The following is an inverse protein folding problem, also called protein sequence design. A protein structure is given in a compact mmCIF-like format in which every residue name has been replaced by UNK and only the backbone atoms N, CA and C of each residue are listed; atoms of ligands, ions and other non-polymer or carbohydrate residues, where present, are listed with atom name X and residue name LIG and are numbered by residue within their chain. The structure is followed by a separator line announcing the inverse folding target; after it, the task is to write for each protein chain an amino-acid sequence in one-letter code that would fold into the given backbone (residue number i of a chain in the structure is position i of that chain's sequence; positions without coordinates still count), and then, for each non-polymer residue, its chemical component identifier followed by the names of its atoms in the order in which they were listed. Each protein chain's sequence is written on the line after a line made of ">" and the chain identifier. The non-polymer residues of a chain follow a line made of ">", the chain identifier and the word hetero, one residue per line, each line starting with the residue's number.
data_IF_502573894333
#
_entry.id   IF_502573894333
#
_cell.length_a   1.000
_cell.length_b   1.000
_cell.length_c   1.000
_cell.angle_alpha   90.00
_cell.angle_beta   90.00
_cell.angle_gamma   90.00
#
_symmetry.space_group_name_H-M   'P 1'
#
loop_
_entity.id
_entity.type
_entity.pdbx_description
1 polymer ?
#
# COMPACT_ATOMS: atom_id res chain seq x y z
N UNK A 1 55.33 2.36 6.43
CA UNK A 1 54.31 2.06 7.43
C UNK A 1 53.15 2.12 7.33
N UNK A 2 52.09 1.29 7.63
CA UNK A 2 50.87 0.83 7.62
C UNK A 2 50.20 2.13 8.01
N UNK A 3 49.39 3.22 7.67
CA UNK A 3 48.63 4.53 7.59
C UNK A 3 47.61 3.13 8.67
N UNK A 4 47.29 3.49 10.26
CA UNK A 4 46.69 3.15 11.40
C UNK A 4 44.79 3.92 11.07
N UNK A 5 43.97 3.23 10.52
CA UNK A 5 42.80 3.23 10.08
C UNK A 5 42.63 3.83 11.31
N UNK A 6 42.14 5.23 11.65
CA UNK A 6 40.98 5.68 12.43
C UNK A 6 39.33 5.55 12.38
N UNK A 7 39.25 4.07 13.05
CA UNK A 7 37.72 3.86 12.92
C UNK A 7 36.79 4.49 13.41
N UNK A 8 35.68 4.66 12.15
CA UNK A 8 34.24 5.70 12.34
C UNK A 8 33.02 4.84 12.95
N UNK A 9 32.96 5.58 14.13
CA UNK A 9 31.59 4.91 14.26
C UNK A 9 29.96 5.45 14.25
N UNK A 10 29.35 4.28 13.64
CA UNK A 10 27.65 5.18 13.98
C UNK A 10 27.18 4.28 15.05
N UNK A 11 26.50 5.04 15.89
CA UNK A 11 25.64 4.67 16.89
C UNK A 11 24.40 4.76 16.65
N UNK A 12 23.40 4.14 17.00
CA UNK A 12 22.37 3.76 16.76
C UNK A 12 21.39 3.99 18.35
N UNK A 13 21.10 4.99 18.93
CA UNK A 13 20.30 4.02 19.88
C UNK A 13 18.57 3.74 19.49
N UNK A 14 17.94 3.33 19.66
CA UNK A 14 16.96 2.64 18.88
C UNK A 14 15.79 3.07 19.67
N UNK A 15 15.01 3.85 19.28
CA UNK A 15 13.46 4.53 19.89
C UNK A 15 14.10 5.77 20.67
N UNK A 16 14.86 6.23 20.58
CA UNK A 16 15.53 7.33 20.91
C UNK A 16 14.96 8.69 20.37
N UNK A 17 13.94 9.33 21.02
CA UNK A 17 13.75 10.49 20.20
C UNK A 17 13.91 12.06 21.01
N UNK A 18 13.49 13.23 20.16
CA UNK A 18 13.64 14.25 21.08
C UNK A 18 12.07 14.81 21.08
N UNK A 19 12.00 15.29 21.93
CA UNK A 19 10.78 15.94 22.63
C UNK A 19 10.83 16.79 23.57
N UNK A 20 10.36 18.02 23.59
CA UNK A 20 10.23 19.13 24.30
C UNK A 20 9.57 19.11 25.87
N UNK A 21 8.70 18.28 26.00
CA UNK A 21 7.96 18.19 27.17
C UNK A 21 8.24 17.26 27.37
N UNK A 22 8.16 17.10 28.86
CA UNK A 22 8.84 16.93 29.82
C UNK A 22 7.84 15.13 30.67
N UNK A 23 6.69 15.91 30.38
CA UNK A 23 5.26 14.52 30.95
C UNK A 23 5.80 13.43 30.40
N UNK A 24 5.70 12.07 30.97
CA UNK A 24 6.15 10.99 30.29
C UNK A 24 7.40 10.95 29.33
N UNK A 25 8.41 11.44 29.70
CA UNK A 25 9.81 11.55 28.99
C UNK A 25 10.71 11.17 29.28
N UNK A 26 10.83 9.57 28.87
CA UNK A 26 11.73 8.79 29.71
C UNK A 26 12.79 9.11 29.33
N UNK A 27 13.29 9.77 28.07
CA UNK A 27 14.73 10.63 28.02
C UNK A 27 15.21 11.42 28.85
N UNK A 28 14.12 12.85 28.77
CA UNK A 28 14.54 13.70 29.34
C UNK A 28 14.60 13.59 30.85
N UNK A 29 13.78 12.82 31.16
CA UNK A 29 13.76 12.37 33.07
C UNK A 29 14.71 11.76 33.52
N UNK A 30 15.79 10.98 32.45
CA UNK A 30 16.90 10.12 32.68
C UNK A 30 17.92 10.61 32.84
N UNK A 31 19.12 10.28 34.00
CA UNK A 31 20.12 10.97 33.84
C UNK A 31 21.07 10.51 32.68
N UNK A 32 21.17 11.15 31.62
CA UNK A 32 22.01 11.06 30.70
C UNK A 32 23.45 11.50 30.44
N UNK A 33 24.60 11.65 30.96
CA UNK A 33 25.53 12.79 31.34
C UNK A 33 26.40 12.69 30.40
N UNK A 34 26.42 11.33 29.30
CA UNK A 34 26.90 11.26 28.70
C UNK A 34 26.57 12.00 27.33
N UNK A 35 24.65 11.73 26.80
CA UNK A 35 24.60 12.49 26.12
C UNK A 35 24.34 14.15 26.10
N UNK A 36 23.92 14.39 27.15
CA UNK A 36 24.09 15.82 27.70
C UNK A 36 25.06 16.50 27.83
N UNK A 37 26.42 15.72 27.57
CA UNK A 37 27.47 16.34 27.36
C UNK A 37 27.99 16.28 25.79
N UNK A 38 27.46 15.04 25.01
CA UNK A 38 27.52 15.23 23.90
C UNK A 38 26.88 16.39 23.11
N UNK A 39 25.43 16.46 23.48
CA UNK A 39 24.64 17.41 22.82
C UNK A 39 25.19 19.56 23.09
N UNK A 40 25.84 19.12 24.37
CA UNK A 40 26.57 20.19 24.84
C UNK A 40 27.68 20.80 24.18
N UNK A 41 28.77 19.65 23.69
CA UNK A 41 30.32 20.10 23.35
C UNK A 41 30.24 19.55 22.19
N UNK A 42 29.48 19.17 21.52
CA UNK A 42 29.61 18.84 19.75
C UNK A 42 28.88 19.21 18.86
N UNK A 43 28.97 19.05 17.89
CA UNK A 43 28.27 19.78 16.27
C UNK A 43 27.11 18.65 16.50
N UNK A 44 25.91 19.10 16.72
CA UNK A 44 24.69 18.25 16.45
C UNK A 44 23.54 19.09 15.78
N UNK A 45 22.29 18.09 15.55
CA UNK A 45 21.45 18.65 14.84
C UNK A 45 20.56 17.34 15.19
N UNK A 46 18.66 17.78 14.65
CA UNK A 46 17.85 17.01 14.72
C UNK A 46 17.74 16.58 13.05
N UNK A 47 16.99 15.37 12.99
CA UNK A 47 16.92 14.92 11.89
C UNK A 47 15.77 14.13 11.76
N UNK A 48 14.53 14.13 10.45
CA UNK A 48 13.18 13.47 10.77
C UNK A 48 13.44 12.28 10.63
N UNK A 49 12.56 11.10 11.35
CA UNK A 49 12.28 9.33 11.43
C UNK A 49 11.09 8.96 11.15
N UNK A 50 10.19 9.95 10.39
CA UNK A 50 8.85 9.28 10.41
C UNK A 50 8.51 10.05 9.06
N UNK A 51 7.20 9.62 8.91
CA UNK A 51 6.64 10.32 7.42
C UNK A 51 7.43 10.04 6.13
N UNK A 52 7.17 11.06 5.40
CA UNK A 52 7.70 11.04 4.02
C UNK A 52 9.13 11.19 4.01
N UNK A 53 9.99 11.77 5.01
CA UNK A 53 11.03 12.04 5.21
C UNK A 53 12.06 10.86 5.58
N UNK A 54 11.18 9.77 5.33
CA UNK A 54 11.45 7.86 5.86
C UNK A 54 10.83 7.26 4.71
N UNK A 55 10.20 7.53 4.18
CA UNK A 55 9.38 6.79 2.83
C UNK A 55 7.92 6.34 3.06
N UNK A 56 7.54 6.88 4.51
CA UNK A 56 5.94 5.98 4.58
C UNK A 56 5.35 7.17 4.36
N UNK A 57 3.76 7.13 4.40
CA UNK A 57 3.12 7.97 4.80
C UNK A 57 2.79 9.54 5.34
N UNK A 58 2.21 10.18 4.97
CA UNK A 58 2.30 11.72 5.99
C UNK A 58 2.06 11.16 7.25
N UNK A 59 2.70 11.82 8.23
CA UNK A 59 2.66 11.63 9.43
C UNK A 59 2.51 10.41 10.45
N UNK A 60 2.79 9.31 9.35
CA UNK A 60 3.20 7.61 10.36
C UNK A 60 4.52 7.70 11.01
N UNK A 61 4.08 6.77 12.23
CA UNK A 61 5.51 7.19 12.48
C UNK A 61 6.48 6.21 12.03
N UNK A 62 8.00 6.45 12.39
CA UNK A 62 8.63 5.16 12.45
C UNK A 62 8.85 3.90 13.27
N UNK A 63 9.85 3.73 12.62
CA UNK A 63 10.35 1.98 12.85
C UNK A 63 11.77 1.74 12.74
N UNK A 64 12.17 0.54 13.45
CA UNK A 64 13.09 0.06 13.39
C UNK A 64 13.94 0.32 12.32
N UNK A 65 13.10 -0.91 11.05
CA UNK A 65 13.13 -1.43 10.20
C UNK A 65 13.67 -0.04 8.96
N UNK A 66 12.12 0.33 9.05
CA UNK A 66 12.49 1.97 7.88
C UNK A 66 13.75 2.56 8.48
N UNK A 67 14.37 2.93 9.67
CA UNK A 67 15.07 3.91 9.96
C UNK A 67 16.16 3.25 9.31
N UNK A 68 16.70 1.87 10.03
CA UNK A 68 17.79 1.19 9.64
C UNK A 68 18.53 0.84 7.79
N UNK A 69 16.92 0.81 7.10
CA UNK A 69 17.06 0.60 6.14
C UNK A 69 17.00 2.15 5.48
N UNK A 70 16.78 3.48 5.41
CA UNK A 70 17.44 4.68 5.56
C UNK A 70 18.41 4.82 5.86
N UNK A 71 18.86 5.10 6.71
CA UNK A 71 20.45 5.13 7.35
C UNK A 71 21.49 3.98 6.68
N UNK A 72 21.43 3.08 6.22
CA UNK A 72 22.29 2.26 5.52
C UNK A 72 22.28 2.87 3.86
N UNK A 73 20.64 2.93 3.41
CA UNK A 73 20.73 3.75 2.12
C UNK A 73 21.54 4.90 1.64
N UNK A 74 20.99 5.39 2.66
CA UNK A 74 22.02 7.15 2.19
C UNK A 74 20.92 7.91 1.45
N UNK A 75 20.04 7.49 1.32
CA UNK A 75 18.57 8.28 0.64
C UNK A 75 17.69 7.81 1.08
N UNK A 76 15.92 8.51 0.96
CA UNK A 76 14.92 7.72 1.15
C UNK A 76 14.51 6.84 0.45
N UNK A 77 13.83 5.88 1.51
CA UNK A 77 13.69 4.48 1.02
C UNK A 77 12.14 4.10 0.99
N UNK A 78 11.36 4.85 0.26
CA UNK A 78 10.17 4.91 -0.21
C UNK A 78 9.36 2.83 -0.01
N UNK A 79 8.10 2.75 0.63
CA UNK A 79 8.11 1.90 1.13
C UNK A 79 6.70 1.60 -0.31
N UNK A 80 6.50 0.42 -0.45
CA UNK A 80 5.37 0.10 -1.36
C UNK A 80 4.73 0.81 -1.97
N UNK A 81 4.00 1.15 -0.39
CA UNK A 81 2.23 2.43 -0.49
C UNK A 81 2.64 3.32 -1.12
N UNK A 82 3.64 3.53 -0.21
CA UNK A 82 4.29 5.25 -0.58
C UNK A 82 4.65 5.66 -1.94
N UNK A 83 6.06 4.33 -2.13
CA UNK A 83 6.18 4.59 -3.50
C UNK A 83 5.08 4.48 -4.41
N UNK A 84 3.94 4.10 -4.54
CA UNK A 84 2.74 3.83 -5.72
C UNK A 84 1.72 5.26 -5.37
N UNK A 85 1.80 5.64 -3.90
CA UNK A 85 0.90 7.19 -3.89
C UNK A 85 1.32 8.16 -5.08
N UNK A 86 3.13 8.37 -4.23
CA UNK A 86 3.44 9.47 -5.80
C UNK A 86 3.92 8.69 -6.98
N UNK A 87 4.28 7.77 -7.18
CA UNK A 87 4.14 7.51 -8.49
C UNK A 87 2.79 7.61 -8.90
N UNK A 88 1.41 7.56 -8.37
CA UNK A 88 -0.13 8.19 -9.24
C UNK A 88 0.17 9.40 -9.19
N UNK A 89 0.48 9.59 -8.19
CA UNK A 89 0.46 11.64 -8.27
C UNK A 89 1.16 12.05 -9.15
N UNK A 90 2.64 11.67 -9.48
CA UNK A 90 2.98 12.32 -10.41
C UNK A 90 3.13 11.81 -11.68
N UNK A 91 2.00 11.07 -11.75
CA UNK A 91 1.26 10.07 -13.33
C UNK A 91 2.39 9.13 -13.84
N UNK A 92 3.80 9.01 -13.07
CA UNK A 92 4.89 7.90 -13.53
C UNK A 92 3.92 6.69 -13.25
N UNK A 93 2.97 6.17 -12.70
CA UNK A 93 2.55 4.91 -12.62
C UNK A 93 1.65 5.01 -13.95
N UNK A 94 1.08 5.74 -14.55
CA UNK A 94 0.48 5.74 -15.77
C UNK A 94 1.48 5.43 -16.93
N UNK A 95 3.10 5.55 -17.23
CA UNK A 95 4.06 5.49 -17.66
C UNK A 95 4.89 3.79 -17.33
N UNK A 96 4.42 3.41 -16.77
CA UNK A 96 4.79 2.05 -16.40
C UNK A 96 4.95 0.97 -17.20
N UNK A 97 6.07 0.51 -18.21
CA UNK A 97 6.06 -0.67 -18.85
C UNK A 97 5.13 -1.58 -18.76
N UNK A 98 4.91 -1.82 -17.58
CA UNK A 98 4.85 -3.22 -17.60
C UNK A 98 3.36 -3.40 -17.33
N UNK A 99 2.38 -2.37 -16.59
CA UNK A 99 1.26 -1.93 -16.62
C UNK A 99 0.70 -1.76 -17.95
N UNK A 100 1.48 -0.72 -18.64
CA UNK A 100 0.75 -0.22 -19.55
C UNK A 100 0.80 -1.05 -21.22
N UNK A 101 2.30 -2.05 -21.23
CA UNK A 101 1.97 -3.56 -21.86
C UNK A 101 0.96 -4.37 -22.02
N UNK A 102 0.24 -4.75 -20.63
CA UNK A 102 -0.36 -5.47 -20.31
C UNK A 102 -1.75 -5.33 -20.59
N UNK A 103 -2.13 -4.00 -20.73
CA UNK A 103 -3.55 -3.47 -20.86
C UNK A 103 -3.49 -3.21 -22.37
N UNK A 104 -2.36 -2.86 -23.15
CA UNK A 104 -2.15 -2.60 -24.80
C UNK A 104 -2.14 -4.65 -25.28
N UNK A 105 -1.55 -5.57 -24.75
CA UNK A 105 -1.82 -6.75 -25.24
C UNK A 105 -3.44 -7.42 -25.30
N UNK A 106 -3.86 -7.50 -23.98
CA UNK A 106 -5.52 -6.94 -24.11
C UNK A 106 -6.35 -6.56 -24.93
N UNK A 107 -6.14 -5.27 -25.07
CA UNK A 107 -6.77 -4.32 -25.87
C UNK A 107 -7.02 -4.56 -27.79
N UNK A 108 -5.46 -4.85 -27.97
CA UNK A 108 -5.27 -5.52 -29.16
C UNK A 108 -5.27 -6.51 -29.87
N UNK A 109 -5.91 -7.60 -28.64
CA UNK A 109 -6.46 -8.96 -28.76
C UNK A 109 -7.44 -8.71 -28.88
N UNK A 110 -8.63 -7.31 -28.50
CA UNK A 110 -9.54 -7.83 -28.10
C UNK A 110 -10.47 -8.09 -26.90
N UNK A 111 -9.71 -8.26 -26.02
CA UNK A 111 -9.90 -8.53 -24.67
C UNK A 111 -9.56 -8.05 -23.54
N UNK A 112 -10.53 -9.03 -22.67
CA UNK A 112 -10.68 -8.30 -21.45
C UNK A 112 -9.52 -7.52 -20.15
N UNK A 113 -9.48 -6.87 -19.93
CA UNK A 113 -8.31 -6.17 -18.81
C UNK A 113 -9.30 -6.77 -17.56
N UNK A 114 -8.32 -7.60 -16.70
CA UNK A 114 -9.20 -8.06 -15.53
C UNK A 114 -7.95 -7.15 -14.71
N UNK A 115 -8.72 -6.79 -13.21
CA UNK A 115 -8.22 -6.27 -12.65
C UNK A 115 -9.07 -6.82 -10.88
N UNK A 116 -8.00 -7.61 -10.26
CA UNK A 116 -8.01 -8.07 -9.29
C UNK A 116 -7.22 -7.43 -7.65
N UNK A 117 -7.93 -7.28 -6.67
CA UNK A 117 -7.01 -6.76 -5.38
C UNK A 117 -8.00 -6.85 -4.03
N UNK A 118 -7.60 -6.71 -2.92
CA UNK A 118 -8.15 -6.46 -1.70
C UNK A 118 -8.76 -4.77 -1.49
N UNK A 119 -10.16 -4.78 -1.97
CA UNK A 119 -10.32 -3.52 -2.34
C UNK A 119 -11.00 -3.10 -0.61
N UNK A 120 -10.05 -1.70 -0.20
CA UNK A 120 -10.16 -1.44 0.76
C UNK A 120 -9.36 0.12 0.88
N UNK A 121 -9.56 0.75 1.97
CA UNK A 121 -8.69 1.80 2.31
C UNK A 121 -7.49 1.08 3.67
N UNK A 122 -7.16 0.20 3.76
CA UNK A 122 -6.45 -0.22 4.87
C UNK A 122 -5.18 -0.50 4.99
N UNK A 123 -4.42 -0.37 3.32
CA UNK A 123 -3.18 0.14 3.41
C UNK A 123 -2.09 -1.32 3.95
N UNK A 124 -2.66 -2.41 4.35
CA UNK A 124 -1.31 -3.67 4.92
C UNK A 124 -1.22 -4.27 3.18
N UNK A 125 -2.13 -4.62 2.60
CA UNK A 125 -1.70 -5.87 1.58
C UNK A 125 -1.90 -5.22 0.16
N UNK A 126 -2.88 -3.62 0.21
CA UNK A 126 -3.31 -2.84 -1.04
C UNK A 126 -3.42 -1.45 -0.32
N UNK A 127 -4.26 -0.67 -1.53
CA UNK A 127 -4.93 0.62 -1.19
C UNK A 127 -6.07 0.33 -2.57
N UNK A 128 -6.99 0.99 -2.26
CA UNK A 128 -8.53 0.78 -3.29
C UNK A 128 -7.87 2.31 -3.98
N UNK A 129 -7.09 3.20 -3.73
CA UNK A 129 -6.75 4.10 -4.59
C UNK A 129 -5.52 3.78 -5.93
N UNK A 130 -4.96 2.92 -5.42
CA UNK A 130 -4.23 2.25 -6.08
C UNK A 130 -5.07 0.94 -7.86
N UNK A 131 -5.76 0.60 -7.10
CA UNK A 131 -6.84 -0.15 -8.08
C UNK A 131 -7.74 0.60 -8.84
N UNK A 132 -7.97 1.67 -8.30
CA UNK A 132 -8.55 2.74 -8.92
C UNK A 132 -7.78 3.35 -10.11
N UNK A 133 -6.66 3.86 -9.72
CA UNK A 133 -5.86 4.24 -10.84
C UNK A 133 -5.16 2.98 -11.91
N UNK A 134 -5.17 1.88 -11.50
CA UNK A 134 -5.41 1.02 -12.54
C UNK A 134 -6.43 1.10 -13.57
N UNK A 135 -7.92 1.14 -12.56
CA UNK A 135 -8.88 0.98 -13.84
C UNK A 135 -8.63 2.32 -14.73
N UNK A 136 -8.65 3.41 -14.18
CA UNK A 136 -8.05 4.73 -15.04
C UNK A 136 -6.94 4.11 -15.78
N UNK A 137 -5.93 3.97 -15.75
CA UNK A 137 -5.10 3.36 -16.65
C UNK A 137 -5.61 2.72 -17.71
N UNK A 138 -6.18 1.59 -17.43
CA UNK A 138 -6.91 0.68 -18.39
C UNK A 138 -7.89 1.40 -19.32
N UNK A 139 -8.38 2.45 -18.67
CA UNK A 139 -10.37 2.87 -19.67
C UNK A 139 -8.58 4.25 -20.55
N UNK A 140 -7.85 5.14 -20.32
CA UNK A 140 -6.98 6.00 -20.99
C UNK A 140 -6.67 5.45 -21.75
N UNK A 141 -5.58 4.04 -21.95
CA UNK A 141 -5.36 3.43 -22.96
C UNK A 141 -6.33 2.54 -23.76
N UNK A 142 -7.55 3.05 -23.32
CA UNK A 142 -8.62 2.49 -24.60
C UNK A 142 -9.22 0.78 -24.27
N UNK A 143 -8.77 0.29 -23.11
CA UNK A 143 -9.75 -0.70 -23.36
C UNK A 143 -11.03 -0.68 -23.01
N UNK A 144 -12.09 -1.47 -23.97
CA UNK A 144 -13.77 -1.57 -23.40
C UNK A 144 -13.90 -2.32 -21.98
N UNK A 145 -13.71 -3.64 -22.37
CA UNK A 145 -13.42 -4.59 -21.39
C UNK A 145 -12.55 -4.27 -20.11
N UNK A 146 -13.62 -3.73 -19.09
CA UNK A 146 -12.22 -3.79 -17.37
C UNK A 146 -13.49 -4.42 -17.18
N UNK A 147 -12.73 -5.48 -16.07
CA UNK A 147 -13.13 -6.10 -15.22
C UNK A 147 -12.40 -5.59 -13.69
N UNK A 148 -13.43 -5.84 -12.78
CA UNK A 148 -12.68 -5.75 -11.17
C UNK A 148 -13.29 -6.89 -10.81
N UNK A 149 -12.09 -7.39 -9.73
CA UNK A 149 -12.51 -8.57 -8.99
C UNK A 149 -12.22 -8.37 -7.73
N UNK A 150 -13.15 -7.76 -6.73
CA UNK A 150 -13.14 -7.20 -5.28
C UNK A 150 -12.88 -8.19 -4.53
N UNK A 151 -11.92 -8.62 -3.88
CA UNK A 151 -11.28 -9.33 -2.72
C UNK A 151 -11.93 -8.40 -1.79
N UNK A 152 -12.86 -8.42 -0.69
CA UNK A 152 -13.35 -7.69 0.45
C UNK A 152 -12.59 -7.67 1.80
N UNK A 153 -12.47 -7.03 2.33
CA UNK A 153 -11.80 -6.63 3.16
C UNK A 153 -12.14 -7.26 4.74
N UNK A 154 -12.70 -5.95 5.49
CA UNK A 154 -12.96 -6.56 7.13
C UNK A 154 -12.11 -7.12 7.78
N UNK A 155 -11.00 -6.93 7.34
CA UNK A 155 -9.86 -7.30 8.64
C UNK A 155 -9.17 -6.19 8.90
N UNK A 156 -7.98 -5.80 7.74
CA UNK A 156 -7.47 -4.29 8.07
C UNK A 156 -7.96 -3.13 8.38
N UNK A 157 -9.55 -3.32 7.76
CA UNK A 157 -10.62 -2.15 7.91
C UNK A 157 -12.05 -2.82 8.60
N UNK A 158 -12.83 -1.83 9.47
CA UNK A 158 -13.98 -2.43 9.78
C UNK A 158 -14.81 -3.65 9.03
N UNK A 159 -15.29 -4.63 10.04
CA UNK A 159 -15.85 -5.77 9.15
C UNK A 159 -16.60 -5.80 8.46
N UNK A 160 -17.33 -4.38 8.76
CA UNK A 160 -18.51 -4.21 7.68
C UNK A 160 -18.61 -2.69 6.89
N UNK A 161 -17.68 -3.15 6.12
CA UNK A 161 -16.75 -1.35 5.35
C UNK A 161 -16.85 -1.52 3.74
N UNK A 162 -16.96 -2.54 3.12
CA UNK A 162 -16.91 -2.56 1.97
C UNK A 162 -17.95 -1.69 1.00
N UNK A 163 -18.94 -1.49 1.39
CA UNK A 163 -19.90 -0.65 0.30
C UNK A 163 -19.72 0.17 0.16
N UNK A 164 -19.10 1.19 0.69
CA UNK A 164 -18.68 2.56 0.40
C UNK A 164 -17.33 2.34 -0.84
N UNK A 165 -16.44 1.34 -0.73
CA UNK A 165 -15.22 1.03 -1.72
C UNK A 165 -15.92 0.57 -2.62
N UNK A 166 -16.81 -0.02 -2.72
CA UNK A 166 -17.87 -0.49 -3.61
C UNK A 166 -18.43 0.13 -4.89
N UNK A 167 -19.28 1.09 -4.04
CA UNK A 167 -20.05 2.34 -4.73
C UNK A 167 -19.15 3.08 -5.41
N UNK A 168 -18.07 3.29 -5.01
CA UNK A 168 -17.13 4.38 -5.60
C UNK A 168 -16.47 3.85 -6.79
N UNK A 169 -16.36 2.39 -7.14
CA UNK A 169 -15.48 1.75 -8.28
C UNK A 169 -17.19 1.56 -9.20
N UNK A 170 -18.11 1.44 -8.78
CA UNK A 170 -19.67 1.60 -9.58
C UNK A 170 -19.64 2.70 -10.40
N UNK A 171 -20.10 3.86 -9.34
CA UNK A 171 -20.03 5.19 -9.77
C UNK A 171 -18.54 5.61 -10.58
N UNK A 172 -17.30 5.46 -10.34
CA UNK A 172 -16.38 5.47 -11.56
C UNK A 172 -16.90 4.56 -12.49
N UNK A 173 -17.03 3.29 -12.79
CA UNK A 173 -17.57 2.70 -14.00
C UNK A 173 -18.51 3.06 -15.10
N UNK A 174 -19.87 3.81 -14.47
CA UNK A 174 -20.55 4.41 -14.75
C UNK A 174 -20.28 5.81 -15.41
N UNK A 175 -19.08 6.56 -14.70
CA UNK A 175 -18.32 7.82 -14.97
C UNK A 175 -17.68 7.80 -16.55
N UNK A 176 -17.33 6.82 -16.36
CA UNK A 176 -16.08 6.04 -17.62
C UNK A 176 -17.34 5.43 -19.06
N UNK A 177 -18.56 5.19 -18.20
CA UNK A 177 -19.18 4.39 -19.56
C UNK A 177 -18.54 2.79 -19.88
N UNK A 178 -17.78 2.18 -19.30
CA UNK A 178 -17.39 1.13 -19.99
C UNK A 178 -16.76 0.24 -18.39
N UNK A 179 -16.90 -0.68 -18.39
CA UNK A 179 -15.57 -1.56 -17.02
C UNK A 179 -17.07 -1.79 -16.14
N UNK A 180 -16.76 -2.70 -15.07
CA UNK A 180 -17.58 -3.30 -14.16
C UNK A 180 -17.00 -3.73 -13.13
N UNK A 181 -17.67 -3.90 -12.24
CA UNK A 181 -17.35 -5.11 -11.23
C UNK A 181 -17.64 -6.27 -11.46
N UNK A 182 -16.73 -7.08 -11.49
CA UNK A 182 -17.43 -8.52 -11.99
C UNK A 182 -17.38 -9.92 -11.16
N UNK A 183 -17.01 -9.63 -10.04
CA UNK A 183 -16.99 -10.58 -8.79
C UNK A 183 -16.75 -9.78 -7.60
N UNK A 184 -17.21 -10.10 -6.12
CA UNK A 184 -16.86 -9.91 -5.17
C UNK A 184 -16.55 -11.18 -4.74
N UNK A 185 -15.88 -11.30 -3.50
CA UNK A 185 -15.29 -12.18 -2.52
C UNK A 185 -14.77 -12.09 -1.53
N UNK A 186 -14.77 -12.73 0.04
CA UNK A 186 -13.94 -12.41 0.64
C UNK A 186 -12.56 -13.04 1.02
N UNK A 187 -11.62 -11.55 1.50
CA UNK A 187 -10.66 -12.23 1.23
C UNK A 187 -9.79 -13.49 2.19
N UNK A 188 -10.59 -14.25 2.97
CA UNK A 188 -10.53 -15.38 3.61
C UNK A 188 -10.50 -16.26 2.94
N UNK A 189 -11.25 -16.26 1.43
CA UNK A 189 -10.91 -16.94 -0.13
C UNK A 189 -10.02 -16.99 -1.17
N UNK A 190 -9.88 -15.41 -1.16
CA UNK A 190 -9.10 -15.32 -2.05
C UNK A 190 -7.48 -15.18 -1.64
N UNK A 191 -7.39 -14.70 -0.75
CA UNK A 191 -5.82 -14.49 0.04
C UNK A 191 -5.57 -15.21 1.16
N UNK A 192 -5.85 -16.97 1.31
CA UNK A 192 -5.10 -17.78 2.14
C UNK A 192 -3.42 -17.95 1.49
N UNK A 193 -3.38 -17.93 3.04
CA UNK A 193 -1.67 -18.34 3.27
C UNK A 193 -1.18 -19.21 3.71
N UNK A 194 -2.19 -20.26 4.61
CA UNK A 194 -1.65 -21.06 4.74
C UNK A 194 -2.06 -23.01 4.05
N UNK A 195 -2.00 -22.42 2.99
CA UNK A 195 -2.19 -23.82 1.77
C UNK A 195 -3.44 -24.54 1.77
N UNK A 196 -4.42 -23.70 2.26
CA UNK A 196 -6.14 -24.04 2.45
C UNK A 196 -6.70 -23.99 0.72
N UNK A 197 -6.31 -25.04 -0.04
CA UNK A 197 -6.51 -24.91 -1.49
C UNK A 197 -8.30 -25.15 -1.61
N UNK A 198 -9.28 -25.74 -1.09
CA UNK A 198 -10.66 -25.69 -0.88
C UNK A 198 -10.96 -24.30 -0.76
N UNK A 199 -10.31 -22.96 -0.27
CA UNK A 199 -10.89 -21.69 0.28
C UNK A 199 -10.58 -21.02 -1.66
N UNK A 200 -9.13 -21.43 -1.75
CA UNK A 200 -8.68 -20.75 -2.99
C UNK A 200 -9.17 -20.79 -4.10
N UNK A 201 -9.61 -21.96 -4.30
CA UNK A 201 -10.42 -22.91 -5.54
C UNK A 201 -12.17 -21.79 -5.51
N UNK A 202 -12.92 -21.93 -4.45
CA UNK A 202 -13.66 -21.15 -4.40
C UNK A 202 -13.79 -19.72 -5.18
N UNK A 203 -12.55 -19.30 -4.89
CA UNK A 203 -12.19 -17.96 -5.40
C UNK A 203 -11.96 -18.13 -6.97
N UNK A 204 -11.36 -18.86 -6.86
CA UNK A 204 -10.71 -19.17 -8.73
C UNK A 204 -12.23 -19.40 -9.49
N UNK A 205 -12.84 -20.28 -9.65
CA UNK A 205 -13.69 -20.86 -9.71
C UNK A 205 -15.03 -20.07 -10.03
N UNK A 206 -15.19 -18.53 -9.17
CA UNK A 206 -15.76 -17.61 -9.38
C UNK A 206 -15.46 -16.95 -10.48
N UNK A 207 -13.72 -16.38 -11.02
CA UNK A 207 -13.50 -15.39 -11.39
C UNK A 207 -13.18 -16.16 -12.67
N UNK A 208 -13.06 -17.64 -13.17
CA UNK A 208 -12.87 -18.55 -14.19
C UNK A 208 -14.30 -19.14 -14.94
N UNK A 209 -14.83 -19.62 -13.87
CA UNK A 209 -16.60 -19.98 -14.85
C UNK A 209 -17.23 -19.70 -14.27
N UNK A 210 -17.59 -18.08 -13.51
CA UNK A 210 -18.89 -17.62 -12.82
C UNK A 210 -19.07 -17.98 -12.05
N UNK A 211 -18.72 -19.17 -11.32
CA UNK A 211 -19.61 -20.15 -9.91
C UNK A 211 -19.13 -19.16 -8.90
N UNK A 212 -20.49 -18.85 -8.09
CA UNK A 212 -20.76 -18.19 -6.95
C UNK A 212 -22.35 -18.88 -6.61
N UNK A 213 -22.42 -18.58 -5.47
CA UNK A 213 -23.59 -18.68 -4.36
C UNK A 213 -24.75 -17.97 -4.67
N UNK A 214 -24.26 -16.86 -5.28
CA UNK A 214 -25.28 -15.53 -5.44
C UNK A 214 -24.89 -14.72 -6.64
N UNK A 215 -25.79 -14.32 -7.21
CA UNK A 215 -26.14 -13.05 -8.20
C UNK A 215 -26.43 -12.46 -8.29
N UNK A 216 -26.26 -10.95 -8.54
CA UNK A 216 -26.45 -9.93 -8.75
C UNK A 216 -26.08 -8.53 -9.46
N UNK A 217 -27.51 -7.81 -9.42
CA UNK A 217 -27.00 -6.64 -10.92
C UNK A 217 -25.81 -5.70 -10.54
N UNK A 218 -25.56 -5.44 -9.28
CA UNK A 218 -24.68 -4.51 -9.00
C UNK A 218 -23.64 -5.39 -7.92
N UNK A 219 -22.69 -4.61 -7.57
CA UNK A 219 -21.83 -5.58 -6.26
C UNK A 219 -22.22 -4.73 -4.95
N UNK A 220 -22.96 -3.51 -4.54
CA UNK A 220 -23.85 -2.95 -3.31
C UNK A 220 -25.20 -4.24 -3.01
N UNK A 221 -25.73 -4.94 -4.42
CA UNK A 221 -26.72 -5.61 -3.51
C UNK A 221 -25.91 -7.02 -3.50
N UNK A 222 -24.85 -7.45 -4.36
CA UNK A 222 -24.04 -8.85 -4.25
C UNK A 222 -23.59 -8.90 -2.33
N UNK A 223 -23.27 -7.45 -1.88
CA UNK A 223 -22.70 -7.53 -0.97
C UNK A 223 -23.85 -7.64 0.28
N UNK A 224 -24.83 -7.15 -0.42
CA UNK A 224 -25.99 -7.88 0.85
C UNK A 224 -27.29 -8.90 0.42
N UNK A 225 -26.31 -10.19 -0.39
CA UNK A 225 -27.23 -11.19 -0.79
C UNK A 225 -27.08 -12.08 0.60
#
# INVERSE_FOLDING_TARGET
>A
MSVSKKPMVLVILDGYGYREEQQDNAILNAKTPVMDALWAKRPHTLIDASGLEVGLPDRQMGNSEVGHVNLGAGRIVYQDLTRLDVEIKERTFFANPVLTNAVDQAKNADKAVHIMGLLSAGGVHSHEDHIMAMVELAAERGAEKIYLHAFLDGRDTPPRSAEASLKKFEDKFAALGKGRVASIVGRYYAMDRDNRWDRVEKAYDLMTLAQGEFQADTAVAGLQA
#
